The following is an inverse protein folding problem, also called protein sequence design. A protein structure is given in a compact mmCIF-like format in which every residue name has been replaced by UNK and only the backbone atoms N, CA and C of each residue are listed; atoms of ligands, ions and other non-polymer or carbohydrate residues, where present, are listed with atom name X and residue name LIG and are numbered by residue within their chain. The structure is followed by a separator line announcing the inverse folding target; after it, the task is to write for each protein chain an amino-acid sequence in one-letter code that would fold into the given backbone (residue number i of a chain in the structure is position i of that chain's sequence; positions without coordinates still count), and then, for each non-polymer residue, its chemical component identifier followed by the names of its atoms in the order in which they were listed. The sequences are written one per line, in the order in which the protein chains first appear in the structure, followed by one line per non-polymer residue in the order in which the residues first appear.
data_IF_901078913546
#
_entry.id   IF_901078913546
#
_cell.length_a   1.000
_cell.length_b   1.000
_cell.length_c   1.000
_cell.angle_alpha   90.00
_cell.angle_beta   90.00
_cell.angle_gamma   90.00
#
_symmetry.space_group_name_H-M   'P 1'
#
loop_
_entity.id
_entity.type
_entity.pdbx_description
1 polymer ?
#
# COMPACT_ATOMS: atom_id res chain seq x y z
N UNK A 1 -9.27 -1.58 -8.94
CA UNK A 1 -9.49 -1.18 -10.49
C UNK A 1 -10.31 -0.37 -10.47
N UNK A 2 -10.32 0.43 -11.86
CA UNK A 2 -10.96 1.66 -12.61
C UNK A 2 -10.14 1.48 -14.07
N UNK A 3 -11.36 2.53 -14.35
CA UNK A 3 -11.60 1.97 -16.31
C UNK A 3 -11.57 4.38 -16.10
N UNK A 4 -10.47 4.66 -17.16
CA UNK A 4 -10.84 5.79 -17.60
C UNK A 4 -10.78 5.64 -19.09
N UNK A 5 -11.59 6.68 -19.28
CA UNK A 5 -12.76 7.20 -20.49
C UNK A 5 -11.54 8.60 -20.62
N UNK A 6 -10.82 8.95 -22.04
CA UNK A 6 -10.25 10.08 -22.23
C UNK A 6 -10.34 10.41 -23.84
N UNK A 7 -9.53 11.24 -24.49
CA UNK A 7 -9.20 11.48 -25.93
C UNK A 7 -8.11 11.26 -25.95
N UNK A 8 -8.18 10.97 -27.45
CA UNK A 8 -6.26 10.45 -27.84
C UNK A 8 -5.04 11.19 -27.59
N UNK A 9 -5.82 12.39 -27.81
CA UNK A 9 -4.78 13.68 -26.79
C UNK A 9 -4.73 13.87 -25.75
N UNK A 10 -5.12 13.30 -24.91
CA UNK A 10 -5.28 13.24 -23.41
C UNK A 10 -4.37 12.08 -22.84
N UNK A 11 -4.46 11.00 -23.64
CA UNK A 11 -3.54 9.36 -23.48
C UNK A 11 -2.36 9.53 -22.96
N UNK A 12 -1.38 10.06 -23.37
CA UNK A 12 -0.02 10.67 -22.75
C UNK A 12 -0.09 11.13 -21.29
N UNK A 13 -0.51 12.25 -20.95
CA UNK A 13 -0.93 12.81 -19.89
C UNK A 13 -1.51 11.97 -18.70
N UNK A 14 -2.38 11.08 -19.00
CA UNK A 14 -3.36 10.47 -18.27
C UNK A 14 -2.71 9.25 -17.54
N UNK A 15 -1.83 8.94 -18.57
CA UNK A 15 -0.45 7.57 -18.18
C UNK A 15 -0.02 8.17 -17.35
N UNK A 16 0.72 9.66 -17.50
CA UNK A 16 1.84 10.00 -16.09
C UNK A 16 1.13 10.31 -15.02
N UNK A 17 -0.18 10.54 -15.32
CA UNK A 17 -0.94 10.89 -13.82
C UNK A 17 -0.97 9.81 -13.22
N UNK A 18 -1.37 8.55 -13.96
CA UNK A 18 -1.51 7.13 -13.60
C UNK A 18 -0.38 6.75 -12.77
N UNK A 19 0.87 7.05 -13.73
CA UNK A 19 2.38 6.54 -13.17
C UNK A 19 2.65 7.36 -11.84
N UNK A 20 2.20 8.18 -11.92
CA UNK A 20 2.29 9.39 -10.57
C UNK A 20 1.74 8.73 -9.47
N UNK A 21 0.24 8.19 -9.64
CA UNK A 21 -0.27 7.46 -8.35
C UNK A 21 0.34 6.50 -7.89
N UNK A 22 0.77 5.88 -8.76
CA UNK A 22 2.03 4.62 -8.29
C UNK A 22 3.42 4.89 -7.84
N UNK A 23 3.99 6.08 -8.09
CA UNK A 23 5.30 6.47 -7.30
C UNK A 23 4.67 6.90 -5.56
N UNK A 24 3.53 7.74 -5.34
CA UNK A 24 2.45 7.98 -4.40
C UNK A 24 2.63 6.85 -3.72
N UNK A 25 1.52 6.10 -3.92
CA UNK A 25 1.04 4.68 -3.35
C UNK A 25 2.35 3.56 -2.60
N UNK A 26 3.51 3.26 -3.63
CA UNK A 26 4.29 2.35 -3.81
C UNK A 26 5.26 3.04 -2.90
N UNK A 27 5.70 4.38 -2.39
CA UNK A 27 6.69 5.29 -2.13
C UNK A 27 5.61 4.90 -0.39
N UNK A 28 4.41 4.76 -0.03
CA UNK A 28 4.12 5.21 1.43
C UNK A 28 4.10 3.64 1.94
N UNK A 29 4.18 2.64 0.97
CA UNK A 29 4.57 1.51 1.60
C UNK A 29 6.19 1.43 1.76
N UNK A 30 7.10 1.90 1.44
CA UNK A 30 8.66 1.75 1.10
C UNK A 30 8.71 0.56 -0.01
N UNK A 31 7.92 0.50 -1.11
CA UNK A 31 8.02 -0.33 -2.39
C UNK A 31 8.74 0.65 -3.28
N UNK A 32 9.94 -0.25 -3.97
CA UNK A 32 10.46 0.18 -5.17
C UNK A 32 9.90 -0.78 -6.20
N UNK A 33 9.46 -0.29 -7.61
CA UNK A 33 9.44 -1.13 -9.05
C UNK A 33 9.88 -0.68 -10.11
N UNK A 34 9.97 -1.80 -10.80
CA UNK A 34 10.32 -1.61 -11.94
C UNK A 34 9.13 -1.77 -13.22
N UNK A 35 9.50 -0.81 -14.10
CA UNK A 35 8.09 -1.09 -15.40
C UNK A 35 8.79 -1.73 -16.59
N UNK A 36 7.73 -2.46 -16.91
CA UNK A 36 7.74 -3.44 -17.98
C UNK A 36 7.14 -2.49 -19.23
N UNK A 37 7.38 -2.59 -20.31
CA UNK A 37 6.42 -2.11 -21.70
C UNK A 37 6.20 -3.63 -22.50
N UNK A 38 5.04 -4.17 -22.22
CA UNK A 38 4.57 -5.15 -22.95
C UNK A 38 3.96 -4.96 -24.46
N UNK A 39 4.15 -5.44 -24.87
CA UNK A 39 4.30 -5.25 -26.71
C UNK A 39 3.37 -5.91 -26.99
N UNK A 40 2.97 -5.85 -28.50
CA UNK A 40 1.59 -6.50 -29.03
C UNK A 40 1.95 -8.12 -29.30
N UNK A 41 1.22 -8.99 -28.70
CA UNK A 41 1.08 -10.26 -28.76
C UNK A 41 0.77 -10.91 -30.74
N UNK A 42 1.32 -11.97 -30.48
CA UNK A 42 0.86 -12.78 -32.23
C UNK A 42 -0.73 -12.66 -32.51
N UNK A 43 -1.37 -13.07 -31.20
CA UNK A 43 -2.92 -13.07 -31.18
C UNK A 43 -3.56 -11.59 -30.56
N UNK A 44 -3.60 -10.79 -31.64
CA UNK A 44 -3.88 -9.31 -31.25
C UNK A 44 -5.52 -8.93 -32.07
N UNK A 45 -6.28 -8.02 -31.06
CA UNK A 45 -7.08 -6.95 -32.13
C UNK A 45 -6.88 -5.59 -32.25
N UNK A 46 -7.68 -5.45 -33.51
CA UNK A 46 -6.86 -4.01 -33.89
C UNK A 46 -6.24 -3.74 -34.88
N UNK A 47 -6.08 -2.86 -35.49
CA UNK A 47 -4.89 -2.08 -36.61
C UNK A 47 -3.39 -2.10 -35.75
N UNK A 48 -2.48 -2.53 -36.45
CA UNK A 48 -1.17 -2.90 -35.76
C UNK A 48 -0.93 -1.20 -36.02
N UNK A 49 -1.33 0.00 -36.92
CA UNK A 49 -1.22 1.52 -36.20
C UNK A 49 -1.59 2.17 -34.92
N UNK A 50 -2.82 1.61 -34.34
CA UNK A 50 -2.89 1.73 -33.24
C UNK A 50 -2.30 1.21 -31.79
N UNK A 51 -1.88 0.11 -32.41
CA UNK A 51 -0.60 -0.72 -32.15
C UNK A 51 0.28 -0.05 -31.42
N UNK A 52 1.40 0.25 -32.67
CA UNK A 52 1.98 1.36 -32.15
C UNK A 52 1.89 2.49 -32.09
N UNK A 53 1.12 3.12 -32.33
CA UNK A 53 1.04 4.25 -31.55
C UNK A 53 1.06 4.34 -30.01
N UNK A 54 -0.27 3.85 -29.46
CA UNK A 54 -0.73 3.40 -28.09
C UNK A 54 0.89 2.89 -27.35
N UNK A 55 1.83 1.65 -28.05
CA UNK A 55 3.02 1.33 -27.75
C UNK A 55 3.74 2.57 -27.18
N UNK A 56 4.22 3.40 -28.69
CA UNK A 56 5.29 4.33 -28.64
C UNK A 56 4.61 5.61 -27.28
N UNK A 57 3.31 5.72 -27.32
CA UNK A 57 2.72 6.92 -26.33
C UNK A 57 3.48 6.42 -25.06
N UNK A 58 2.89 4.88 -24.46
CA UNK A 58 3.25 4.07 -23.44
C UNK A 58 4.90 4.92 -22.88
N UNK A 59 5.90 4.38 -24.01
CA UNK A 59 7.26 4.61 -23.68
C UNK A 59 7.70 6.39 -23.43
N UNK A 60 7.11 7.03 -24.51
CA UNK A 60 7.38 8.18 -24.23
C UNK A 60 7.03 8.66 -22.98
N UNK A 61 5.85 8.48 -22.42
CA UNK A 61 5.13 8.99 -21.02
C UNK A 61 6.23 8.53 -20.19
N UNK A 62 6.43 7.39 -19.99
CA UNK A 62 7.49 6.75 -18.72
C UNK A 62 9.28 7.50 -19.31
N UNK A 63 9.37 7.54 -20.62
CA UNK A 63 11.02 8.19 -20.44
C UNK A 63 10.90 9.71 -20.03
N UNK A 64 9.73 10.63 -20.35
CA UNK A 64 9.45 12.18 -20.26
C UNK A 64 9.47 12.38 -18.89
N UNK A 65 8.92 10.99 -17.88
CA UNK A 65 8.85 11.18 -16.16
C UNK A 65 10.40 10.83 -15.96
N UNK A 66 11.20 10.74 -16.84
CA UNK A 66 12.91 9.83 -16.59
C UNK A 66 13.11 9.01 -16.20
N UNK A 67 11.83 8.03 -15.60
CA UNK A 67 12.06 6.45 -15.73
C UNK A 67 12.46 5.64 -16.86
N UNK A 68 13.47 4.60 -16.29
CA UNK A 68 13.41 3.89 -17.29
C UNK A 68 12.15 2.58 -17.32
N UNK A 69 12.48 1.67 -18.30
CA UNK A 69 11.48 0.61 -18.77
C UNK A 69 12.50 -0.78 -19.39
N UNK A 70 11.64 -2.09 -18.82
CA UNK A 70 12.01 -3.09 -19.65
C UNK A 70 10.89 -3.08 -20.99
N UNK A 71 11.64 -3.98 -22.34
CA UNK A 71 10.84 -3.92 -23.07
C UNK A 71 10.37 -6.05 -22.84
N UNK A 72 9.21 -5.88 -22.81
CA UNK A 72 8.58 -7.74 -22.72
C UNK A 72 7.67 -7.87 -23.90
N UNK A 73 8.33 -8.26 -24.95
CA UNK A 73 7.97 -8.79 -26.49
C UNK A 73 6.42 -9.60 -26.49
N UNK A 74 5.49 -8.85 -27.10
CA UNK A 74 4.58 -9.85 -26.91
C UNK A 74 3.36 -10.84 -25.50
N UNK A 75 3.99 -9.67 -24.62
CA UNK A 75 3.37 -10.07 -23.64
C UNK A 75 1.99 -8.70 -23.70
N UNK A 76 2.06 -8.31 -24.01
CA UNK A 76 0.67 -7.46 -24.41
C UNK A 76 -0.52 -7.73 -24.07
N UNK A 77 -1.89 -7.00 -23.79
CA UNK A 77 -2.72 -7.83 -23.43
C UNK A 77 -3.60 -7.52 -24.91
N UNK A 78 -4.15 -8.85 -25.68
CA UNK A 78 -4.99 -9.15 -26.85
C UNK A 78 -5.74 -7.83 -27.18
N UNK A 79 -6.04 -6.80 -26.90
CA UNK A 79 -6.62 -5.08 -27.21
C UNK A 79 -5.79 -4.17 -26.70
N UNK A 80 -4.44 -4.01 -26.46
CA UNK A 80 -3.44 -3.08 -26.33
C UNK A 80 -2.17 -3.55 -25.82
N UNK A 81 -1.37 -2.68 -25.57
CA UNK A 81 -0.32 -2.62 -25.20
C UNK A 81 -0.30 -2.29 -23.32
N UNK A 82 0.49 -2.72 -22.70
CA UNK A 82 0.29 -2.38 -21.34
C UNK A 82 1.78 -2.07 -20.49
N UNK A 83 1.74 -1.21 -19.57
CA UNK A 83 2.75 -1.05 -18.58
C UNK A 83 2.62 -2.08 -17.24
N UNK A 84 3.50 -2.56 -17.33
CA UNK A 84 3.38 -3.48 -15.95
C UNK A 84 4.44 -2.92 -14.46
N UNK A 85 4.09 -2.61 -13.30
CA UNK A 85 4.87 -2.64 -12.45
C UNK A 85 5.46 -4.33 -11.54
N UNK A 86 6.13 -4.01 -11.23
CA UNK A 86 7.05 -5.56 -10.97
C UNK A 86 7.64 -4.59 -9.62
N UNK A 87 7.07 -4.95 -7.81
CA UNK A 87 7.75 -4.78 -6.77
C UNK A 87 8.86 -6.03 -6.83
N UNK A 88 9.69 -5.56 -6.47
CA UNK A 88 10.67 -6.16 -5.46
C UNK A 88 10.16 -6.80 -3.99
N UNK A 89 10.32 -8.10 -3.71
CA UNK A 89 10.62 -8.61 -2.27
C UNK A 89 11.39 -8.14 -1.87
N UNK A 90 11.72 -8.74 0.03
CA UNK A 90 12.35 -8.54 0.38
C UNK A 90 13.74 -9.63 0.28
N UNK A 91 13.41 -10.69 -0.85
CA UNK A 91 14.46 -11.71 -1.47
C UNK A 91 14.94 -11.15 -2.92
N UNK A 92 14.10 -9.91 -3.28
CA UNK A 92 15.08 -9.94 -4.34
C UNK A 92 14.03 -10.45 -5.30
N UNK A 93 12.71 -11.07 -5.40
CA UNK A 93 11.89 -11.64 -6.37
C UNK A 93 11.22 -10.58 -6.91
N UNK A 94 11.02 -10.20 -8.05
CA UNK A 94 10.00 -9.33 -8.29
C UNK A 94 8.38 -9.90 -9.02
N UNK A 95 7.45 -9.23 -8.47
CA UNK A 95 6.17 -9.38 -8.57
C UNK A 95 5.34 -8.67 -9.25
N UNK A 96 4.71 -8.80 -10.30
CA UNK A 96 3.91 -7.86 -11.28
C UNK A 96 2.86 -7.31 -10.29
N UNK A 97 2.43 -6.77 -9.92
CA UNK A 97 1.50 -6.50 -8.85
C UNK A 97 0.44 -5.23 -9.82
N UNK A 98 0.70 -3.96 -10.20
CA UNK A 98 -0.11 -3.11 -10.97
C UNK A 98 0.23 -3.10 -12.44
N UNK A 99 -1.13 -2.52 -12.94
CA UNK A 99 -0.93 -2.53 -14.45
C UNK A 99 -1.51 -1.34 -15.10
N UNK A 100 -0.96 -0.96 -16.35
CA UNK A 100 -1.73 0.12 -17.00
C UNK A 100 -1.79 -0.43 -17.94
N UNK A 101 -2.91 -0.72 -18.83
CA UNK A 101 -3.55 -1.65 -19.98
C UNK A 101 -4.12 -0.68 -20.66
N UNK A 102 -3.92 -0.06 -22.12
CA UNK A 102 -4.56 0.89 -23.21
C UNK A 102 -5.55 0.14 -23.84
N UNK A 103 -6.98 0.65 -23.79
CA UNK A 103 -7.84 -0.44 -24.64
C UNK A 103 -8.27 0.61 -25.40
N UNK A 104 -8.74 0.18 -27.16
CA UNK A 104 -9.12 0.89 -28.10
C UNK A 104 -10.00 0.07 -28.21
N UNK A 105 -10.34 -1.32 -28.04
CA UNK A 105 -11.36 -2.30 -28.52
C UNK A 105 -12.73 -2.25 -27.81
N UNK A 106 -13.42 -2.07 -26.74
CA UNK A 106 -13.95 -2.11 -25.88
C UNK A 106 -14.87 -1.13 -26.04
N UNK A 107 -14.00 0.64 -26.08
CA UNK A 107 -14.93 1.40 -26.94
C UNK A 107 -15.71 1.32 -28.39
N UNK A 108 -14.89 0.44 -29.14
CA UNK A 108 -15.23 0.12 -30.18
C UNK A 108 -16.64 -0.74 -30.22
N UNK A 109 -16.24 -1.60 -29.38
CA UNK A 109 -17.32 -2.38 -29.75
C UNK A 109 -18.42 -2.56 -28.29
N UNK A 110 -18.49 -1.41 -27.84
CA UNK A 110 -19.47 -1.18 -27.08
C UNK A 110 -20.21 0.00 -27.69
N UNK A 111 -19.81 0.76 -28.94
CA UNK A 111 -20.31 2.28 -29.73
C UNK A 111 -20.29 3.12 -28.95
N UNK A 112 -18.99 3.09 -27.92
CA UNK A 112 -19.21 4.34 -27.24
C UNK A 112 -18.42 5.65 -27.53
N UNK A 113 -19.26 6.86 -27.25
CA UNK A 113 -19.05 7.96 -28.31
C UNK A 113 -18.80 9.33 -26.92
N UNK A 114 -18.85 10.13 -27.66
CA UNK A 114 -18.46 12.00 -26.55
C UNK A 114 -18.92 12.45 -28.00
N UNK A 115 -18.91 13.97 -27.60
CA UNK A 115 -19.31 14.50 -28.41
C UNK A 115 -17.71 15.74 -28.78
N UNK A 116 -17.04 15.98 -29.99
CA UNK A 116 -16.08 16.51 -29.87
C UNK A 116 -16.31 17.78 -29.80
N UNK A 117 -14.73 18.67 -29.91
CA UNK A 117 -14.74 20.21 -29.76
C UNK A 117 -15.75 20.89 -31.05
N UNK A 118 -15.59 20.10 -32.49
CA UNK A 118 -16.13 20.28 -33.58
C UNK A 118 -17.21 19.90 -33.39
N UNK A 119 -18.07 19.35 -32.33
CA UNK A 119 -19.82 18.84 -32.68
C UNK A 119 -20.17 17.64 -33.25
N UNK A 120 -19.03 17.05 -33.51
CA UNK A 120 -19.31 15.57 -34.06
C UNK A 120 -18.83 14.34 -32.77
N UNK A 121 -19.45 13.17 -33.16
CA UNK A 121 -19.32 12.25 -32.66
C UNK A 121 -17.65 11.64 -32.60
N UNK A 122 -17.24 11.21 -31.28
CA UNK A 122 -15.85 10.51 -31.31
C UNK A 122 -15.55 9.59 -30.26
N UNK A 123 -14.97 8.20 -30.58
CA UNK A 123 -14.97 7.44 -29.80
C UNK A 123 -13.88 7.47 -28.90
N UNK A 124 -13.94 7.41 -27.38
CA UNK A 124 -12.81 7.23 -26.51
C UNK A 124 -12.12 6.29 -26.33
N UNK A 125 -10.67 6.45 -25.73
CA UNK A 125 -9.63 5.68 -25.46
C UNK A 125 -9.71 5.12 -24.16
N UNK A 126 -9.93 4.02 -23.53
CA UNK A 126 -10.18 3.29 -22.31
C UNK A 126 -8.26 3.11 -21.98
N UNK A 127 -8.25 3.15 -20.95
CA UNK A 127 -7.30 2.92 -19.45
C UNK A 127 -7.93 2.08 -18.78
N UNK A 128 -7.17 0.64 -18.61
CA UNK A 128 -7.44 -0.24 -17.26
C UNK A 128 -6.32 0.56 -16.63
N UNK A 129 -6.65 0.34 -15.29
CA UNK A 129 -5.55 0.22 -14.62
C UNK A 129 -5.76 -0.12 -12.46
N UNK A 130 -4.54 -1.02 -12.50
CA UNK A 130 -4.78 -1.17 -10.76
C UNK A 130 -3.80 -1.09 -9.99
N UNK A 131 -3.50 -0.36 -9.23
CA UNK A 131 -2.13 -0.21 -8.37
C UNK A 131 -1.90 -1.06 -7.44
N UNK A 132 -2.65 -1.34 -6.72
CA UNK A 132 -2.29 -2.23 -6.00
C UNK A 132 -1.92 -3.78 -6.37
N UNK A 133 -2.68 -4.71 -7.84
CA UNK A 133 -3.18 -5.72 -8.06
C UNK A 133 -4.45 -6.07 -7.22
N UNK A 134 -4.61 -7.39 -7.10
CA UNK A 134 -5.59 -7.94 -5.79
C UNK A 134 -5.12 -7.68 -4.70
N UNK A 135 -5.45 -7.43 -3.57
CA UNK A 135 -5.61 -7.25 -2.28
C UNK A 135 -4.86 -8.20 -1.66
N UNK A 136 -5.14 -9.47 -1.88
CA UNK A 136 -4.87 -10.87 -1.63
C UNK A 136 -3.24 -10.94 -1.61
N UNK A 137 -2.96 -10.18 -3.14
CA UNK A 137 -1.03 -10.74 -3.52
C UNK A 137 -0.64 -9.33 -2.58
N UNK A 138 -1.34 -7.94 -2.88
CA UNK A 138 -0.71 -7.21 -2.48
C UNK A 138 -0.40 -7.33 -0.48
N UNK A 139 -1.09 -7.80 -0.05
CA UNK A 139 -0.97 -8.58 1.39
C UNK A 139 0.12 -9.48 1.35
N UNK A 140 0.14 -10.35 0.81
CA UNK A 140 1.56 -11.37 0.49
C UNK A 140 3.04 -9.94 0.25
N UNK A 141 3.00 -9.40 -0.78
CA UNK A 141 4.16 -8.80 -0.94
C UNK A 141 4.98 -7.80 -0.14
N UNK A 142 3.33 -7.33 1.02
CA UNK A 142 3.85 -6.46 2.04
C UNK A 142 4.06 -6.99 3.36
N UNK A 143 3.62 -8.32 3.39
CA UNK A 143 3.96 -9.08 4.44
C UNK A 143 5.16 -9.38 4.26
N UNK A 144 5.76 -9.94 3.14
CA UNK A 144 6.81 -10.44 2.79
C UNK A 144 8.45 -9.26 2.90
N UNK A 145 7.71 -8.07 2.61
CA UNK A 145 8.66 -6.77 2.46
C UNK A 145 8.96 -6.22 3.93
N UNK A 146 7.85 -5.91 4.61
CA UNK A 146 8.10 -5.81 6.14
C UNK A 146 9.19 -7.32 6.61
N UNK A 147 8.94 -8.19 6.60
CA UNK A 147 8.69 -9.93 7.17
C UNK A 147 7.73 -10.01 8.20
N UNK A 148 6.46 -9.53 7.73
CA UNK A 148 5.61 -9.50 8.97
C UNK A 148 5.54 -8.33 10.14
N UNK A 149 6.86 -7.41 10.17
CA UNK A 149 6.93 -6.79 11.08
C UNK A 149 6.46 -5.31 10.62
N UNK A 150 4.99 -5.36 10.18
CA UNK A 150 3.89 -3.64 9.56
C UNK A 150 4.55 -2.31 10.27
N UNK A 151 4.66 -1.59 9.79
CA UNK A 151 5.01 -0.19 10.64
C UNK A 151 3.56 0.34 11.08
N UNK A 152 3.21 0.75 12.22
CA UNK A 152 2.09 0.97 13.58
C UNK A 152 0.96 1.00 12.81
N UNK A 153 0.53 1.86 11.70
CA UNK A 153 -0.26 2.36 10.77
C UNK A 153 -0.96 1.31 9.96
N UNK A 154 0.02 0.22 9.77
CA UNK A 154 -0.51 -1.14 9.14
C UNK A 154 -0.76 -2.69 9.99
N UNK A 155 -0.84 -2.29 11.11
CA UNK A 155 -0.32 -3.81 12.20
C UNK A 155 -1.23 -3.91 12.77
N UNK A 156 -1.97 -5.26 12.55
CA UNK A 156 -3.02 -5.36 13.17
C UNK A 156 -3.42 -5.29 14.78
N UNK A 157 -2.81 -5.54 15.48
CA UNK A 157 -2.61 -5.13 16.56
C UNK A 157 -1.35 -3.76 16.79
N UNK A 158 -1.92 -2.91 17.34
CA UNK A 158 -0.49 -1.38 17.57
C UNK A 158 0.08 -1.06 18.40
N UNK A 159 -1.13 -1.77 19.56
CA UNK A 159 -0.43 -1.58 20.89
C UNK A 159 -0.73 -2.51 21.75
N UNK A 160 -0.16 -3.45 22.43
CA UNK A 160 -0.90 -4.38 23.41
C UNK A 160 -0.08 -4.42 24.95
N UNK A 161 -1.23 -3.91 25.96
CA UNK A 161 -1.48 -3.55 27.33
C UNK A 161 -0.89 -4.99 28.44
N UNK A 162 0.08 -4.82 29.26
CA UNK A 162 0.54 -5.86 29.43
C UNK A 162 0.83 -5.86 31.13
N UNK A 163 -0.13 -6.66 32.04
CA UNK A 163 0.37 -6.40 33.52
C UNK A 163 1.36 -7.05 34.30
N UNK A 164 1.50 -6.34 35.10
CA UNK A 164 2.70 -7.47 36.10
C UNK A 164 2.11 -8.23 37.01
N UNK A 165 0.97 -7.12 37.74
CA UNK A 165 0.27 -8.30 38.80
C UNK A 165 -1.28 -8.21 38.57
N UNK A 166 -2.11 -8.61 38.81
CA UNK A 166 -3.76 -8.37 39.18
C UNK A 166 -4.17 -7.14 39.46
N UNK A 167 -3.64 -6.32 40.48
CA UNK A 167 -3.87 -5.49 40.94
C UNK A 167 -4.16 -3.81 39.91
N UNK A 168 -2.91 -4.04 38.91
CA UNK A 168 -2.56 -3.05 38.09
C UNK A 168 -3.73 -3.64 36.78
N UNK A 169 -5.03 -4.48 36.42
CA UNK A 169 -5.88 -4.62 35.80
C UNK A 169 -6.89 -3.58 35.12
N UNK A 170 -7.55 -2.81 36.62
CA UNK A 170 -8.34 -1.97 36.33
C UNK A 170 -7.23 -0.77 35.75
N UNK A 171 -6.31 -0.14 36.21
CA UNK A 171 -5.42 0.20 35.27
C UNK A 171 -5.18 0.39 33.53
N UNK A 172 -5.16 -0.71 33.43
CA UNK A 172 -4.82 -1.31 32.14
C UNK A 172 -6.25 -1.30 31.20
N UNK A 173 -6.71 -1.37 31.72
CA UNK A 173 -8.67 -1.25 31.04
C UNK A 173 -8.57 0.21 31.21
N UNK A 174 -8.47 1.43 31.86
CA UNK A 174 -8.47 2.64 31.67
C UNK A 174 -7.56 3.10 30.58
N UNK A 175 -6.05 3.13 30.40
CA UNK A 175 -5.04 2.51 29.27
C UNK A 175 -5.95 2.15 27.89
N UNK A 176 -6.14 0.80 28.06
CA UNK A 176 -6.42 0.96 26.77
C UNK A 176 -7.79 1.36 26.37
N UNK A 177 -8.60 1.93 26.93
CA UNK A 177 -9.82 2.49 26.48
C UNK A 177 -9.45 3.75 26.19
N UNK A 178 -8.25 4.32 26.86
CA UNK A 178 -8.32 5.64 26.26
C UNK A 178 -7.20 5.61 24.99
N UNK A 179 -6.58 4.63 24.68
CA UNK A 179 -5.49 4.30 23.24
C UNK A 179 -6.75 3.99 22.32
N UNK A 180 -7.80 3.22 22.47
CA UNK A 180 -8.82 3.11 21.65
C UNK A 180 -9.92 4.13 21.36
N UNK A 181 -10.29 5.07 22.46
CA UNK A 181 -10.92 6.60 22.34
C UNK A 181 -9.79 7.14 21.13
N UNK A 182 -8.63 6.91 21.12
CA UNK A 182 -7.54 8.01 20.26
C UNK A 182 -7.07 7.37 19.00
N UNK A 183 -8.64 5.86 18.70
CA UNK A 183 -8.24 5.54 17.37
C UNK A 183 -7.08 4.61 17.43
N UNK A 184 -6.47 3.82 18.09
CA UNK A 184 -5.03 3.08 18.11
C UNK A 184 -5.86 1.36 18.34
N UNK A 185 -5.29 0.76 17.70
CA UNK A 185 -6.06 -0.78 17.66
C UNK A 185 -5.34 -1.83 18.50
N UNK A 186 -5.80 -1.82 20.16
CA UNK A 186 -5.26 -2.01 21.07
C UNK A 186 -5.87 -3.85 21.82
N UNK A 187 -4.95 -4.23 22.22
CA UNK A 187 -5.03 -5.57 23.13
C UNK A 187 -4.87 -5.47 23.86
N UNK A 188 -5.44 -6.38 25.28
CA UNK A 188 -4.64 -6.46 26.46
C UNK A 188 -4.25 -7.82 26.90
N UNK A 189 -3.25 -7.94 27.58
CA UNK A 189 -2.53 -9.36 28.34
C UNK A 189 -2.69 -9.29 29.86
N UNK A 190 -3.90 -9.62 30.11
CA UNK A 190 -3.98 -9.85 31.64
C UNK A 190 -4.23 -10.87 32.39
N UNK A 191 -3.68 -11.57 31.70
CA UNK A 191 -3.39 -13.42 32.23
C UNK A 191 -2.29 -13.08 33.62
N UNK A 192 -2.43 -13.86 34.50
CA UNK A 192 -1.77 -14.15 35.84
C UNK A 192 -0.72 -14.95 34.85
N UNK A 193 0.33 -14.55 34.17
CA UNK A 193 1.81 -15.55 33.12
C UNK A 193 2.84 -14.05 33.86
N UNK A 194 4.09 -14.98 33.80
CA UNK A 194 5.31 -13.95 34.21
C UNK A 194 5.36 -13.11 32.92
N UNK A 195 5.89 -12.05 33.32
CA UNK A 195 5.84 -10.79 32.29
C UNK A 195 6.72 -10.84 31.40
N UNK A 196 7.65 -11.87 31.81
CA UNK A 196 8.85 -11.84 30.49
C UNK A 196 8.48 -12.69 29.33
N UNK A 197 7.16 -13.85 29.61
CA UNK A 197 6.79 -14.38 28.41
C UNK A 197 5.74 -14.04 28.12
N UNK A 198 4.71 -12.88 28.55
CA UNK A 198 3.89 -11.97 27.83
C UNK A 198 4.58 -10.80 26.74
N UNK A 199 5.83 -10.67 27.39
CA UNK A 199 6.85 -9.20 26.28
C UNK A 199 7.27 -10.30 25.69
N UNK A 200 7.59 -11.64 25.54
CA UNK A 200 8.31 -12.82 24.14
C UNK A 200 7.17 -12.70 23.12
N UNK A 201 5.82 -13.15 23.94
CA UNK A 201 4.48 -13.46 22.96
C UNK A 201 4.35 -12.20 22.18
N UNK A 202 4.21 -11.08 22.41
CA UNK A 202 4.24 -10.04 21.84
C UNK A 202 5.24 -9.67 21.00
N UNK A 203 6.39 -9.86 21.05
CA UNK A 203 7.71 -9.57 20.62
C UNK A 203 7.33 -10.70 19.26
N UNK A 204 7.18 -11.94 19.69
CA UNK A 204 6.96 -12.69 18.73
C UNK A 204 5.84 -12.89 17.23
N UNK A 205 4.80 -12.08 17.83
CA UNK A 205 3.46 -11.39 17.13
C UNK A 205 3.76 -10.13 16.22
N UNK A 206 5.41 -9.89 16.47
CA UNK A 206 6.01 -8.18 16.08
C UNK A 206 5.20 -7.08 16.38
N UNK A 207 4.67 -7.57 17.32
CA UNK A 207 3.31 -5.75 17.51
C UNK A 207 4.34 -4.43 18.13
N UNK A 208 4.24 -3.57 17.43
CA UNK A 208 5.12 -2.18 17.50
C UNK A 208 5.30 -1.97 18.84
N UNK A 209 4.29 -1.85 19.51
CA UNK A 209 4.28 -1.18 20.89
C UNK A 209 3.88 -2.51 22.13
N UNK A 210 4.37 -2.68 23.10
CA UNK A 210 4.38 -3.30 24.45
C UNK A 210 4.06 -2.31 25.59
N UNK A 211 3.16 -1.80 25.69
CA UNK A 211 2.95 -1.03 27.32
C UNK A 211 2.89 -2.12 28.35
N UNK A 212 3.62 -1.48 29.61
CA UNK A 212 3.92 -2.56 30.61
C UNK A 212 3.58 -1.99 31.83
N UNK A 213 2.22 -2.27 32.47
CA UNK A 213 1.80 -1.24 33.50
C UNK A 213 1.95 -2.34 34.94
N UNK A 214 2.74 -1.45 35.74
CA UNK A 214 2.66 -2.18 37.14
C UNK A 214 2.06 -1.42 37.85
N UNK A 215 2.10 -1.44 39.86
CA UNK A 215 1.99 -1.09 40.96
C UNK A 215 2.09 0.82 40.68
N UNK A 216 3.28 1.16 40.44
CA UNK A 216 3.78 2.46 40.14
C UNK A 216 2.98 3.12 38.72
N UNK A 217 2.98 2.27 37.62
CA UNK A 217 2.74 3.18 36.51
C UNK A 217 1.39 3.47 36.71
N UNK A 218 0.33 2.31 37.31
CA UNK A 218 -0.87 2.80 37.50
C UNK A 218 -1.31 3.48 38.59
N UNK A 219 -0.56 4.06 39.27
CA UNK A 219 -0.81 5.35 41.07
C UNK A 219 -0.45 6.44 39.47
N UNK A 220 0.98 6.87 38.73
CA UNK A 220 1.44 7.87 38.54
C UNK A 220 0.75 8.41 36.71
N UNK A 221 -0.24 7.60 36.52
CA UNK A 221 -0.56 8.02 35.21
C UNK A 221 0.34 7.53 33.87
N UNK A 222 1.32 7.15 34.23
CA UNK A 222 2.01 6.87 33.00
C UNK A 222 2.67 5.61 32.71
N UNK A 223 2.77 5.09 31.34
CA UNK A 223 3.10 3.83 30.96
C UNK A 223 4.62 3.21 30.92
N UNK A 224 5.35 2.05 30.81
CA UNK A 224 6.68 1.42 30.86
C UNK A 224 6.32 0.88 29.24
N UNK A 225 7.41 1.92 28.09
CA UNK A 225 7.06 1.70 26.62
C UNK A 225 7.86 0.65 26.28
N UNK A 226 7.77 -0.11 25.46
CA UNK A 226 8.66 -0.90 25.03
C UNK A 226 8.39 -1.55 23.23
N UNK A 227 8.89 -0.41 22.17
CA UNK A 227 8.66 -1.08 20.86
C UNK A 227 9.58 -2.71 20.63
N UNK A 228 9.02 -2.56 19.35
CA UNK A 228 10.62 -3.43 18.86
C UNK A 228 11.64 -3.43 18.94
N UNK A 229 12.28 -2.04 18.92
CA UNK A 229 13.49 -1.78 19.05
C UNK A 229 14.11 -2.31 20.28
N UNK A 230 13.22 -2.16 21.22
CA UNK A 230 13.80 -2.41 22.73
C UNK A 230 12.77 -1.67 23.86
N UNK A 231 13.52 -1.13 25.30
CA UNK A 231 12.98 -0.61 26.09
C UNK A 231 12.93 0.81 25.58
N UNK A 232 12.49 1.78 25.79
CA UNK A 232 11.64 3.04 25.78
C UNK A 232 11.70 3.84 26.89
N UNK A 233 11.75 3.01 28.16
CA UNK A 233 11.47 3.65 29.41
C UNK A 233 10.22 3.97 29.42
N UNK A 234 9.68 5.23 30.53
CA UNK A 234 8.01 5.18 30.96
C UNK A 234 8.35 6.54 30.64
N UNK A 235 7.07 6.84 30.16
CA UNK A 235 6.46 8.04 29.99
C UNK A 235 4.22 8.52 30.01
N UNK A 236 4.45 9.59 30.09
CA UNK A 236 2.84 9.74 30.21
C UNK A 236 1.88 8.90 29.18
N UNK A 237 0.75 8.55 29.29
CA UNK A 237 0.28 8.15 28.63
C UNK A 237 -0.24 9.01 27.59
N UNK A 238 -0.99 10.14 27.99
CA UNK A 238 -1.17 11.26 26.59
C UNK A 238 0.13 11.29 25.15
N UNK A 239 1.34 11.64 26.28
CA UNK A 239 3.02 11.98 25.25
C UNK A 239 2.81 10.83 24.39
N UNK A 240 2.59 9.14 24.54
CA UNK A 240 2.42 8.43 24.10
C UNK A 240 1.61 8.17 22.74
N UNK A 241 0.44 8.48 23.47
CA UNK A 241 -0.81 8.79 22.55
C UNK A 241 -0.07 9.79 21.39
N UNK A 242 -0.38 10.80 21.57
CA UNK A 242 0.38 11.69 20.56
C UNK A 242 1.18 11.25 19.66
N UNK A 243 2.54 10.75 19.78
CA UNK A 243 3.54 9.93 19.38
C UNK A 243 3.54 9.05 18.24
N UNK A 244 2.00 8.13 18.95
CA UNK A 244 1.73 6.88 17.97
C UNK A 244 0.85 7.64 16.61
N UNK A 245 0.07 8.07 17.46
CA UNK A 245 -0.87 8.79 16.45
C UNK A 245 -0.13 10.07 15.30
N UNK A 246 1.18 10.30 15.87
CA UNK A 246 1.75 11.15 14.90
C UNK A 246 1.99 10.07 13.76
N UNK A 247 2.94 9.14 14.02
CA UNK A 247 3.10 7.65 13.16
C UNK A 247 2.47 7.35 12.46
N UNK A 248 1.05 7.05 13.17
CA UNK A 248 0.23 6.51 12.35
C UNK A 248 -0.43 7.46 11.21
N UNK A 249 -0.18 9.03 11.37
CA UNK A 249 -0.95 10.20 10.35
C UNK A 249 -0.05 9.87 9.03
N UNK A 250 1.46 10.13 9.43
CA UNK A 250 2.10 10.18 8.64
C UNK A 250 2.65 8.92 8.22
N UNK A 251 2.20 8.02 8.08
CA UNK A 251 2.21 6.28 7.89
C UNK A 251 3.85 6.13 7.83
N UNK A 252 4.37 6.23 8.91
CA UNK A 252 6.30 6.49 9.08
C UNK A 252 6.58 4.71 8.67
N UNK A 253 7.20 4.23 8.15
CA UNK A 253 7.49 2.91 8.20
C UNK A 253 8.90 2.68 8.59
#
# INVERSE_FOLDING_TARGET
DAHIFMTWEQMKDEIKNVVRLFDEVYSVFGLRYEIEVSTMPEDHMGDVKDWDFATETLKAAVTEMGKSYVINEGDGAFYGPKLDFHLADSLGRTWQCGTIQLDMQLPERFELEYTGADGEKHRPVMIHRVVLGSIERFIGIITEHYAGAFPVWLAPVQVRVLTITDRANEAAEKVAAALDAAGLRVEKDLRNEKIGKKIAEGRSQKIPYLLILGDKEAESGTVAVRSRGGDEGVMALDDFIARVNEEVRTKKN
#
